data_IF_748219664170
#
_entry.id   IF_748219664170
#
_cell.length_a   1.000
_cell.length_b   1.000
_cell.length_c   1.000
_cell.angle_alpha   90.00
_cell.angle_beta   90.00
_cell.angle_gamma   90.00
#
_symmetry.space_group_name_H-M   'P 1'
#
loop_
_entity.id
_entity.type
_entity.pdbx_description
1 polymer ?
#
# COMPACT_ATOMS: atom_id res chain seq x y z
N UNK A 1 13.56 -6.42 17.79
CA UNK A 1 12.88 -5.02 17.02
C UNK A 1 12.53 -4.52 15.96
N UNK A 2 10.99 -4.02 16.36
CA UNK A 2 10.33 -3.35 14.89
C UNK A 2 10.93 -2.04 14.61
N UNK A 3 11.24 -2.58 12.97
CA UNK A 3 11.78 -1.39 12.16
C UNK A 3 11.25 -0.30 11.74
N UNK A 4 10.66 0.71 12.31
CA UNK A 4 9.92 1.75 11.06
C UNK A 4 10.51 3.24 10.55
N UNK A 5 10.39 3.12 9.16
CA UNK A 5 10.55 4.24 8.30
C UNK A 5 9.95 5.48 8.75
N UNK A 6 10.02 6.66 8.43
CA UNK A 6 8.94 7.64 8.57
C UNK A 6 9.91 8.51 7.50
N UNK A 7 9.35 9.13 6.28
CA UNK A 7 9.45 10.03 5.29
C UNK A 7 8.53 10.97 5.67
N UNK A 8 8.67 12.34 5.03
CA UNK A 8 8.25 13.75 4.74
C UNK A 8 8.23 14.26 3.13
N UNK A 9 7.40 14.22 2.45
CA UNK A 9 7.60 14.77 1.19
C UNK A 9 6.22 14.97 0.88
N UNK A 10 6.11 15.96 -0.58
CA UNK A 10 5.21 15.65 -1.08
C UNK A 10 4.24 14.44 -1.59
N UNK A 11 2.93 14.82 -2.07
CA UNK A 11 2.27 13.42 -2.28
C UNK A 11 2.83 13.22 -3.81
N UNK A 12 3.47 11.53 -4.05
CA UNK A 12 3.71 11.39 -4.88
C UNK A 12 4.30 9.96 -4.81
N UNK A 13 4.92 9.02 -5.86
CA UNK A 13 5.96 7.90 -5.17
C UNK A 13 7.38 7.88 -4.59
N UNK A 14 7.88 8.76 -5.05
CA UNK A 14 8.89 8.87 -3.87
C UNK A 14 9.20 8.67 -2.56
N UNK A 15 8.37 9.17 -2.02
CA UNK A 15 8.25 9.33 -0.76
C UNK A 15 8.05 7.92 -0.38
N UNK A 16 7.22 7.34 -0.88
CA UNK A 16 6.78 5.82 -0.44
C UNK A 16 8.35 5.15 -0.79
N UNK A 17 9.22 5.41 -2.28
CA UNK A 17 9.86 4.66 -2.37
C UNK A 17 11.24 4.71 -1.37
N UNK A 18 11.04 5.89 -0.69
CA UNK A 18 12.73 6.30 -0.03
C UNK A 18 12.03 5.25 1.32
N UNK A 19 10.80 5.62 2.07
CA UNK A 19 10.33 4.68 3.22
C UNK A 19 10.60 3.24 3.08
N UNK A 20 10.34 2.88 1.76
CA UNK A 20 10.25 1.34 1.68
C UNK A 20 12.21 0.75 1.57
N UNK A 21 12.82 1.84 0.87
CA UNK A 21 14.80 1.34 0.97
C UNK A 21 15.21 1.46 2.56
N UNK A 22 14.31 2.35 3.12
CA UNK A 22 14.75 2.42 4.85
C UNK A 22 14.54 1.32 5.47
N UNK A 23 13.39 0.24 5.22
CA UNK A 23 13.42 -1.30 5.52
C UNK A 23 14.05 -2.10 4.95
N UNK A 24 13.98 -3.72 5.26
CA UNK A 24 14.68 -4.68 4.87
C UNK A 24 13.99 -5.53 3.63
N UNK A 25 12.92 -4.78 3.38
CA UNK A 25 11.61 -5.64 2.72
C UNK A 25 11.84 -6.25 1.18
N UNK A 26 13.56 -6.31 0.50
CA UNK A 26 13.90 -6.85 -0.33
C UNK A 26 14.32 -8.18 0.39
N UNK A 27 14.80 -8.40 1.41
CA UNK A 27 15.01 -9.68 1.98
C UNK A 27 13.92 -10.33 2.84
N UNK A 28 12.91 -9.61 2.91
CA UNK A 28 11.83 -9.95 3.55
C UNK A 28 10.67 -10.96 3.03
N UNK A 29 10.87 -10.23 1.64
CA UNK A 29 10.16 -11.03 0.37
C UNK A 29 10.52 -12.31 -0.11
N UNK A 30 12.11 -12.25 -0.19
CA UNK A 30 13.15 -13.33 -0.90
C UNK A 30 12.38 -14.35 -1.38
N UNK A 31 11.69 -14.72 0.19
CA UNK A 31 11.31 -16.50 0.23
C UNK A 31 9.90 -16.97 -0.38
N UNK A 32 9.01 -15.32 -1.05
CA UNK A 32 7.87 -15.42 -1.51
C UNK A 32 8.01 -15.36 -2.64
N UNK A 33 7.14 -15.58 -4.08
CA UNK A 33 7.44 -15.55 -5.37
C UNK A 33 6.15 -14.31 -5.72
N UNK A 34 5.01 -14.35 -4.56
CA UNK A 34 3.83 -13.65 -4.33
C UNK A 34 3.06 -12.43 -3.06
N UNK A 35 3.01 -11.65 -3.29
CA UNK A 35 3.09 -10.90 -2.32
C UNK A 35 1.45 -9.92 -2.46
N UNK A 36 1.23 -10.51 -1.08
CA UNK A 36 -0.08 -9.99 -0.80
C UNK A 36 -0.49 -8.44 -0.26
N UNK A 37 -0.79 -7.53 -1.21
CA UNK A 37 -0.77 -6.06 -0.33
C UNK A 37 -2.10 -5.42 -0.27
N UNK A 38 -2.26 -6.00 1.35
CA UNK A 38 -3.72 -5.30 2.50
C UNK A 38 -3.67 -3.94 2.24
N UNK A 39 -4.14 -3.34 2.11
CA UNK A 39 -4.21 -1.74 2.01
C UNK A 39 -5.69 -1.88 2.81
N UNK A 40 -5.99 -0.54 3.64
CA UNK A 40 -7.80 -0.59 3.84
C UNK A 40 -8.26 0.65 2.78
N UNK A 41 -9.16 0.18 2.31
CA UNK A 41 -9.87 0.67 0.87
C UNK A 41 -11.36 0.79 1.20
N UNK A 42 -11.69 -0.16 1.69
CA UNK A 42 -13.35 -0.35 1.84
C UNK A 42 -13.63 0.76 3.06
N UNK A 43 -14.07 2.21 2.68
CA UNK A 43 -14.71 3.24 3.29
C UNK A 43 -15.37 4.16 2.46
N UNK A 44 -16.25 5.71 2.82
CA UNK A 44 -16.45 6.29 2.50
C UNK A 44 -15.89 7.62 2.61
N UNK A 45 -14.34 7.28 2.97
CA UNK A 45 -13.64 8.50 3.36
C UNK A 45 -12.51 8.19 2.43
N UNK A 46 -12.23 9.69 2.09
CA UNK A 46 -10.67 9.97 0.95
C UNK A 46 -9.41 9.91 2.03
N UNK A 47 -8.49 9.31 1.57
CA UNK A 47 -6.94 8.91 2.06
C UNK A 47 -6.12 10.62 2.88
N UNK A 48 -7.25 11.69 2.60
CA UNK A 48 -6.25 12.68 3.65
C UNK A 48 -7.16 13.04 4.65
N UNK A 49 -8.16 12.41 5.08
CA UNK A 49 -8.39 12.06 6.36
C UNK A 49 -7.77 11.04 7.31
N UNK A 50 -6.85 10.25 6.34
CA UNK A 50 -6.10 9.54 7.15
C UNK A 50 -6.80 7.86 7.48
N UNK A 51 -8.03 8.05 7.31
CA UNK A 51 -8.97 6.46 7.44
C UNK A 51 -8.77 5.25 6.47
N UNK A 52 -8.70 5.70 5.01
CA UNK A 52 -7.99 5.04 4.07
C UNK A 52 -6.85 5.54 3.80
N UNK A 53 -6.49 3.90 2.91
CA UNK A 53 -4.85 3.95 2.34
C UNK A 53 -4.94 5.05 0.83
N UNK A 54 -3.33 5.88 0.48
CA UNK A 54 -3.77 6.47 -0.57
C UNK A 54 -3.63 6.00 -1.57
N UNK A 55 -3.82 5.72 -2.64
CA UNK A 55 -3.77 4.45 -3.83
C UNK A 55 -2.29 4.71 -4.75
N UNK A 56 -2.16 6.14 -4.60
CA UNK A 56 -0.07 6.28 -5.01
C UNK A 56 0.60 5.28 -3.92
N UNK A 57 0.56 5.12 -2.74
CA UNK A 57 1.03 4.51 -1.72
C UNK A 57 0.76 2.60 -2.57
N UNK A 58 -0.29 2.76 -2.31
CA UNK A 58 -0.61 1.17 -3.14
C UNK A 58 0.61 1.06 -4.68
N UNK A 59 0.33 2.15 -5.67
CA UNK A 59 1.12 1.64 -6.70
C UNK A 59 2.72 1.65 -6.28
N UNK A 60 2.90 2.29 -5.62
CA UNK A 60 4.25 2.39 -5.00
C UNK A 60 4.87 1.12 -4.39
N UNK A 61 4.32 0.70 -3.60
CA UNK A 61 4.08 -0.59 -3.43
C UNK A 61 4.50 -2.11 -4.38
N UNK A 62 3.28 -2.05 -5.38
CA UNK A 62 3.33 -2.52 -6.18
C UNK A 62 4.49 -2.90 -7.12
N UNK A 63 4.88 -1.56 -7.78
CA UNK A 63 6.15 -1.50 -8.61
C UNK A 63 7.23 -2.12 -7.96
N UNK A 64 7.59 -1.40 -6.43
CA UNK A 64 8.46 -2.37 -6.25
C UNK A 64 8.46 -3.78 -5.78
N UNK A 65 6.88 -4.32 -5.78
CA UNK A 65 7.14 -5.76 -5.65
C UNK A 65 7.49 -6.22 -7.21
N UNK A 66 6.72 -5.76 -8.39
CA UNK A 66 7.10 -5.80 -9.54
C UNK A 66 9.10 -5.77 -10.18
N UNK A 67 9.27 -4.85 -9.28
CA UNK A 67 10.87 -4.48 -9.68
C UNK A 67 11.94 -5.97 -8.91
N UNK A 68 10.93 -6.78 -8.01
CA UNK A 68 11.71 -8.07 -7.34
C UNK A 68 11.31 -9.13 -7.98
N UNK A 69 10.99 -8.89 -9.72
CA UNK A 69 10.78 -9.88 -10.23
C UNK A 69 9.03 -11.09 -9.69
N UNK A 70 8.59 -10.04 -8.49
CA UNK A 70 7.67 -10.77 -8.11
C UNK A 70 5.95 -9.98 -8.30
N UNK A 71 5.13 -11.21 -7.96
CA UNK A 71 3.78 -10.75 -8.25
C UNK A 71 2.90 -10.63 -7.01
N UNK A 72 2.54 -9.27 -7.34
CA UNK A 72 1.83 -8.39 -6.51
C UNK A 72 0.33 -8.68 -6.23
N UNK A 73 -0.37 -9.07 -5.24
CA UNK A 73 -1.90 -9.05 -5.46
C UNK A 73 -2.98 -8.07 -4.42
N UNK A 74 -3.36 -7.07 -4.91
CA UNK A 74 -4.04 -6.51 -3.97
C UNK A 74 -5.43 -7.45 -3.14
N UNK A 75 -5.32 -7.63 -2.17
CA UNK A 75 -6.21 -7.97 -1.31
C UNK A 75 -6.68 -7.04 -0.20
N UNK A 76 -8.32 -7.12 -0.33
CA UNK A 76 -9.18 -6.63 0.64
C UNK A 76 -10.11 -7.57 1.62
N UNK A 77 -10.65 -7.06 2.60
CA UNK A 77 -11.41 -7.88 3.39
C UNK A 77 -11.97 -6.81 3.76
N UNK A 78 -13.83 -7.62 3.21
CA UNK A 78 -14.96 -6.32 3.60
C UNK A 78 -14.96 -6.38 5.14
N UNK A 79 -14.49 -5.17 5.92
CA UNK A 79 -14.25 -5.00 7.61
C UNK A 79 -15.36 -3.81 7.67
N UNK A 80 -16.37 -3.83 7.20
CA UNK A 80 -17.10 -2.41 7.59
C UNK A 80 -18.47 -2.31 6.98
N UNK A 81 -19.30 -0.91 7.00
CA UNK A 81 -20.60 -0.35 6.77
C UNK A 81 -20.82 -0.12 5.13
N UNK A 82 -19.61 0.05 4.17
CA UNK A 82 -19.75 0.27 3.18
C UNK A 82 -19.35 -0.49 1.78
N UNK A 83 -20.18 -0.55 0.70
CA UNK A 83 -19.79 -1.20 -0.57
C UNK A 83 -18.84 -1.35 -1.06
N UNK A 84 -17.67 -2.55 -1.39
CA UNK A 84 -16.52 -2.55 -2.32
C UNK A 84 -16.65 -1.24 -3.75
N UNK A 85 -17.55 -1.44 -4.19
CA UNK A 85 -18.43 -0.46 -5.04
C UNK A 85 -18.71 0.83 -5.00
N UNK A 86 -19.32 1.55 -3.74
CA UNK A 86 -19.39 2.41 -3.35
C UNK A 86 -17.71 3.52 -3.06
N UNK A 87 -16.56 2.61 -2.06
CA UNK A 87 -15.67 2.40 -1.92
C UNK A 87 -14.74 3.45 -3.26
N UNK A 88 -14.49 2.57 -4.35
CA UNK A 88 -14.04 2.80 -5.32
C UNK A 88 -14.04 3.66 -6.11
N UNK A 89 -15.63 4.37 -6.00
CA UNK A 89 -15.65 5.80 -6.63
C UNK A 89 -15.51 6.83 -5.70
N UNK A 90 -15.39 6.41 -4.52
CA UNK A 90 -14.90 7.27 -3.09
C UNK A 90 -13.60 7.47 -2.96
N UNK A 91 -12.65 6.82 -2.83
CA UNK A 91 -11.19 6.90 -2.60
C UNK A 91 -10.21 6.65 -3.34
N UNK A 92 -10.98 6.35 -5.14
CA UNK A 92 -10.15 6.26 -6.16
C UNK A 92 -9.60 5.40 -6.03
#
# INVERSE_FOLDING_TARGET
MARVAVVKGERGLEPVYRALDMIPYKESLEPWDTVLVKPNLITSHTYETGVTTDPLVIEAVINRVHELGKKAIVVETEGGITSPDEAIHTTG
#
